data_IF_469071042272
#
_entry.id   IF_469071042272
#
_cell.length_a   1.000
_cell.length_b   1.000
_cell.length_c   1.000
_cell.angle_alpha   90.00
_cell.angle_beta   90.00
_cell.angle_gamma   90.00
#
_symmetry.space_group_name_H-M   'P 1'
#
loop_
_entity.id
_entity.type
_entity.pdbx_description
1 polymer ?
#
# COMPACT_ATOMS: atom_id res chain seq x y z
N UNK A 1 -2.24 11.52 -3.26
CA UNK A 1 -0.83 11.19 -4.55
C UNK A 1 0.43 11.31 -3.11
N UNK A 2 1.28 10.24 -3.41
CA UNK A 2 1.96 10.33 -2.11
C UNK A 2 3.42 9.33 -2.61
N UNK A 3 4.52 10.16 -2.98
CA UNK A 3 5.46 10.22 -4.02
C UNK A 3 6.44 9.53 -3.12
N UNK A 4 6.87 9.60 -1.79
CA UNK A 4 7.57 9.64 -0.48
C UNK A 4 8.18 7.90 -0.98
N UNK A 5 9.70 8.34 -0.52
CA UNK A 5 10.74 7.02 -0.70
C UNK A 5 11.21 6.11 0.82
N UNK A 6 10.67 7.01 1.80
CA UNK A 6 10.21 6.70 2.97
C UNK A 6 9.73 7.17 4.05
N UNK A 7 8.84 6.42 4.61
CA UNK A 7 8.17 6.68 6.12
C UNK A 7 7.99 6.08 7.07
N UNK A 8 7.85 6.78 8.23
CA UNK A 8 8.25 6.18 9.53
C UNK A 8 6.85 5.53 9.91
N UNK A 9 5.68 5.50 9.00
CA UNK A 9 4.19 5.17 9.18
C UNK A 9 3.49 6.21 8.44
N UNK A 10 2.60 4.84 7.71
CA UNK A 10 2.12 5.29 5.90
C UNK A 10 0.25 5.55 6.64
N UNK A 11 0.14 6.46 8.17
CA UNK A 11 -0.86 7.21 8.07
C UNK A 11 -1.66 7.53 7.34
N UNK A 12 -0.92 8.85 6.60
CA UNK A 12 -1.77 9.73 5.64
C UNK A 12 -2.50 8.56 4.29
N UNK A 13 -1.77 7.25 3.75
CA UNK A 13 -2.79 6.14 3.19
C UNK A 13 -3.62 5.28 3.59
N UNK A 14 -3.23 5.17 5.04
CA UNK A 14 -4.97 4.74 6.00
C UNK A 14 -5.94 5.88 5.92
N UNK A 15 -5.60 6.89 6.05
CA UNK A 15 -6.54 8.27 6.44
C UNK A 15 -7.48 8.16 4.94
N UNK A 16 -6.59 8.22 3.78
CA UNK A 16 -6.85 8.37 2.23
C UNK A 16 -8.13 6.94 2.38
N UNK A 17 -7.31 6.08 2.29
CA UNK A 17 -8.22 4.83 1.92
C UNK A 17 -9.47 4.66 3.42
N UNK A 18 -9.39 4.83 4.36
CA UNK A 18 -10.60 5.34 4.54
C UNK A 18 -11.69 6.29 4.21
N UNK A 19 -11.25 6.96 3.59
CA UNK A 19 -12.20 8.34 2.97
C UNK A 19 -12.67 7.79 1.28
N UNK A 20 -12.06 6.27 1.01
CA UNK A 20 -12.54 5.88 -0.13
C UNK A 20 -11.49 6.63 -1.26
N UNK A 21 -10.94 7.82 -1.28
CA UNK A 21 -9.85 8.43 -1.88
C UNK A 21 -9.08 7.71 -3.00
N UNK A 22 -9.04 8.00 -4.23
CA UNK A 22 -8.39 6.77 -5.17
C UNK A 22 -6.83 7.69 -4.99
N UNK A 23 -5.81 6.51 -4.75
CA UNK A 23 -4.74 7.17 -4.35
C UNK A 23 -3.15 6.25 -5.83
N UNK A 24 -2.12 7.42 -5.67
CA UNK A 24 -1.16 7.24 -6.70
C UNK A 24 -0.16 7.14 -5.61
N UNK A 25 0.49 5.76 -5.23
CA UNK A 25 1.67 5.76 -4.19
C UNK A 25 2.89 5.34 -4.82
N UNK A 26 4.23 5.27 -4.36
CA UNK A 26 4.76 4.96 -4.59
C UNK A 26 5.04 3.38 -4.68
N UNK A 27 5.62 2.63 -5.64
CA UNK A 27 5.70 1.24 -5.67
C UNK A 27 6.52 0.94 -4.96
N UNK A 28 6.83 0.66 -3.92
CA UNK A 28 7.60 0.19 -2.20
C UNK A 28 6.84 -0.53 -1.83
N UNK A 29 7.42 -1.66 -1.19
CA UNK A 29 6.73 -2.60 -0.11
C UNK A 29 5.96 -1.85 1.25
N UNK A 30 6.99 -0.70 1.72
CA UNK A 30 5.83 -0.35 3.24
C UNK A 30 4.67 0.46 2.15
N UNK A 31 4.48 1.14 0.88
CA UNK A 31 3.46 1.70 0.46
C UNK A 31 2.28 1.01 0.14
N UNK A 32 2.90 -0.42 -0.52
CA UNK A 32 1.73 -1.91 -0.68
C UNK A 32 0.92 -1.78 0.73
N UNK A 33 1.91 -2.63 1.95
CA UNK A 33 1.88 -3.27 3.22
C UNK A 33 0.57 -2.26 3.46
N UNK A 34 0.78 -0.80 4.10
CA UNK A 34 0.08 0.31 4.17
C UNK A 34 -1.32 0.60 3.50
N UNK A 35 -1.10 0.27 2.81
CA UNK A 35 -2.86 0.09 1.55
C UNK A 35 -3.14 -0.92 2.08
N UNK A 36 -2.44 -2.12 1.75
CA UNK A 36 -3.48 -3.29 2.46
C UNK A 36 -4.50 -3.75 0.90
N UNK A 37 -5.39 -4.02 1.30
CA UNK A 37 -6.51 -4.51 0.20
C UNK A 37 -7.49 -3.77 -0.45
N UNK A 38 -7.18 -3.22 -1.57
CA UNK A 38 -7.97 -1.81 -1.95
C UNK A 38 -7.80 -1.73 -3.63
N UNK A 39 -9.21 -1.50 -4.09
CA UNK A 39 -9.33 -1.06 -5.45
C UNK A 39 -8.39 0.64 -6.19
N UNK A 40 -8.83 1.51 -5.24
CA UNK A 40 -8.48 2.49 -5.84
C UNK A 40 -6.96 3.02 -5.74
N UNK A 41 -6.15 2.21 -6.33
CA UNK A 41 -4.69 2.77 -5.48
C UNK A 41 -3.91 2.07 -7.16
N UNK A 42 -3.14 3.17 -8.23
CA UNK A 42 -1.73 2.91 -8.13
C UNK A 42 -0.17 3.28 -8.19
N UNK A 43 0.48 2.76 -8.78
CA UNK A 43 1.68 2.47 -8.42
C UNK A 43 2.84 3.08 -9.20
N UNK A 44 3.16 3.44 -9.03
CA UNK A 44 4.82 4.18 -10.22
C UNK A 44 6.18 3.65 -9.47
N UNK A 45 6.94 3.92 -10.28
CA UNK A 45 8.65 4.12 -9.75
C UNK A 45 8.92 5.30 -9.22
N UNK A 46 9.37 5.16 -8.30
CA UNK A 46 9.86 6.46 -7.66
C UNK A 46 11.48 7.37 -8.05
N UNK A 47 11.98 6.44 -9.15
CA UNK A 47 12.97 6.75 -10.23
C UNK A 47 12.55 7.05 -11.40
N UNK A 48 11.71 7.51 -11.93
CA UNK A 48 10.85 7.35 -13.26
C UNK A 48 9.64 8.46 -13.14
N UNK A 49 10.05 9.98 -13.24
CA UNK A 49 8.81 10.32 -12.82
C UNK A 49 7.96 10.87 -13.67
N UNK A 50 8.20 10.12 -14.69
CA UNK A 50 6.95 9.98 -15.81
C UNK A 50 6.09 9.23 -15.76
N UNK A 51 6.68 8.00 -14.86
CA UNK A 51 5.25 7.45 -14.71
C UNK A 51 3.92 8.20 -13.79
N UNK A 52 4.99 8.89 -12.87
CA UNK A 52 3.65 9.38 -12.09
C UNK A 52 3.21 10.41 -12.67
N UNK A 53 3.93 11.21 -13.53
CA UNK A 53 3.51 12.49 -14.50
C UNK A 53 2.28 11.70 -15.63
N UNK A 54 2.50 10.94 -16.35
CA UNK A 54 1.48 9.54 -16.98
C UNK A 54 -0.23 9.42 -16.42
N UNK A 55 0.33 9.02 -14.84
CA UNK A 55 -0.89 8.76 -13.99
C UNK A 55 -1.53 9.96 -13.55
N UNK A 56 -1.01 10.82 -13.52
CA UNK A 56 -1.66 12.35 -12.82
C UNK A 56 -2.83 12.67 -14.09
N UNK A 57 -1.93 12.21 -15.60
CA UNK A 57 -2.50 13.20 -16.25
C UNK A 57 -3.54 12.55 -17.09
N UNK A 58 -3.97 10.57 -16.57
CA UNK A 58 -4.67 10.20 -16.92
C UNK A 58 -6.10 10.20 -15.83
N UNK A 59 -5.63 10.66 -14.64
CA UNK A 59 -6.49 10.76 -13.66
C UNK A 59 -7.37 12.21 -13.72
N UNK A 60 -6.66 13.19 -14.20
CA UNK A 60 -7.27 14.53 -14.79
C UNK A 60 -8.18 14.33 -15.81
N UNK A 61 -7.53 13.59 -16.99
CA UNK A 61 -8.75 13.25 -18.30
C UNK A 61 -9.52 12.21 -18.05
N UNK A 62 -9.82 11.47 -16.79
CA UNK A 62 -10.99 10.80 -16.57
C UNK A 62 -10.36 9.09 -17.28
N UNK A 63 -9.11 9.07 -17.91
CA UNK A 63 -9.25 7.85 -18.57
C UNK A 63 -7.81 6.69 -17.58
N UNK A 64 -8.22 7.15 -16.27
CA UNK A 64 -7.03 6.37 -15.44
C UNK A 64 -8.02 5.04 -14.92
N UNK A 65 -7.13 4.01 -15.03
CA UNK A 65 -7.76 2.45 -14.50
C UNK A 65 -6.82 1.77 -13.26
N UNK A 66 -7.25 2.21 -12.33
CA UNK A 66 -6.63 1.63 -11.05
C UNK A 66 -6.36 0.52 -11.19
N UNK A 67 -5.35 -0.63 -10.55
CA UNK A 67 -4.84 -1.48 -10.92
C UNK A 67 -4.70 -2.36 -9.40
N UNK A 68 -5.44 -1.63 -8.32
CA UNK A 68 -5.86 -2.19 -7.44
C UNK A 68 -4.72 -2.96 -6.27
N UNK A 69 -4.83 -2.96 -5.38
CA UNK A 69 -3.92 -3.72 -4.23
C UNK A 69 -4.58 -5.09 -3.81
N UNK A 70 -3.68 -6.12 -3.63
CA UNK A 70 -4.12 -7.48 -2.77
C UNK A 70 -2.95 -7.43 -1.61
N UNK A 71 -3.45 -7.78 -0.49
CA UNK A 71 -2.49 -7.35 0.38
C UNK A 71 -1.93 -9.17 0.50
N UNK A 72 -0.68 -9.58 0.16
CA UNK A 72 -0.24 -11.07 0.72
C UNK A 72 -0.29 -11.50 1.64
N UNK A 73 -1.29 -11.63 2.53
CA UNK A 73 -1.39 -11.89 3.98
C UNK A 73 -0.62 -13.83 3.61
N UNK A 74 0.54 -13.25 4.15
CA UNK A 74 0.90 -15.43 3.97
C UNK A 74 0.64 -15.20 5.50
N UNK A 75 -0.38 -16.58 5.09
CA UNK A 75 -1.17 -17.28 6.22
C UNK A 75 -0.52 -18.51 6.96
N UNK A 76 0.49 -18.98 6.59
CA UNK A 76 1.44 -20.17 7.09
C UNK A 76 2.12 -19.46 8.87
N UNK A 77 2.10 -18.36 9.18
CA UNK A 77 2.47 -18.29 10.95
C UNK A 77 1.49 -17.46 11.24
N UNK A 78 0.06 -17.67 11.32
CA UNK A 78 -1.10 -16.71 11.64
C UNK A 78 -1.21 -17.02 13.22
N UNK A 79 -0.70 -16.17 13.82
CA UNK A 79 -0.86 -16.38 15.31
C UNK A 79 -2.14 -15.54 16.36
N UNK A 80 -3.03 -16.61 16.28
CA UNK A 80 -4.40 -15.67 16.90
C UNK A 80 -4.42 -15.26 18.50
N UNK A 81 -3.54 -15.35 18.93
CA UNK A 81 -3.41 -15.18 20.18
C UNK A 81 -2.15 -14.44 20.55
N UNK A 82 -1.92 -14.18 21.77
CA UNK A 82 -0.84 -13.95 22.67
C UNK A 82 -0.24 -14.86 23.62
N UNK A 83 -0.81 -16.06 23.88
CA UNK A 83 -0.33 -17.13 24.26
C UNK A 83 0.14 -17.62 23.05
N UNK A 84 -0.51 -17.88 21.55
CA UNK A 84 0.64 -18.43 20.70
C UNK A 84 1.83 -18.23 20.24
N UNK A 85 2.15 -16.66 20.56
CA UNK A 85 2.79 -15.88 20.03
C UNK A 85 4.05 -16.33 21.47
N UNK A 86 3.63 -15.66 22.77
CA UNK A 86 4.47 -16.43 23.47
C UNK A 86 5.01 -17.73 23.49
N UNK A 87 4.73 -18.48 22.97
CA UNK A 87 4.63 -20.20 22.97
C UNK A 87 5.60 -20.22 21.36
N UNK A 88 5.20 -19.58 20.64
CA UNK A 88 6.74 -19.13 18.95
C UNK A 88 7.73 -18.47 19.47
N UNK A 89 7.66 -17.67 20.13
CA UNK A 89 9.28 -16.76 20.79
C UNK A 89 9.78 -17.69 21.79
N UNK A 90 9.22 -18.15 22.51
CA UNK A 90 9.72 -18.89 23.57
C UNK A 90 10.43 -20.39 23.63
N UNK A 91 9.88 -21.00 22.80
CA UNK A 91 10.40 -22.21 22.13
C UNK A 91 12.00 -22.60 22.03
N UNK A 92 12.70 -22.88 22.75
CA UNK A 92 13.76 -23.10 22.96
C UNK A 92 14.50 -23.76 21.20
#
# INVERSE_FOLDING_TARGET
>A
IFPSKLETWGLPISEAKFFDKPMLLANLPYAKETVGDYENVSFFDVNEPKELADLITNFVNKTIVFEGNEAAINSENKLNSWFELFDYITKP
#
